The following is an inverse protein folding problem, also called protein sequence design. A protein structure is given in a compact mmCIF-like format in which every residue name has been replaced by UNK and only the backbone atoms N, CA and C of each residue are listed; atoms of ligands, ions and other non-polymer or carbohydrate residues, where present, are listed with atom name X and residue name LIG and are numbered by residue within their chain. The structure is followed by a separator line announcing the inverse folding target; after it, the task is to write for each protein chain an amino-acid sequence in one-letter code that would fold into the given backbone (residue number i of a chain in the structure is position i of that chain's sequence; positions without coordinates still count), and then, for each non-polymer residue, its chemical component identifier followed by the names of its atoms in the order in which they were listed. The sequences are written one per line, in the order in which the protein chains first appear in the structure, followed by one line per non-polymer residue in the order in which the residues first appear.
data_IF_742015014667
#
_entry.id   IF_742015014667
#
_cell.length_a   1.000
_cell.length_b   1.000
_cell.length_c   1.000
_cell.angle_alpha   90.00
_cell.angle_beta   90.00
_cell.angle_gamma   90.00
#
_symmetry.space_group_name_H-M   'P 1'
#
loop_
_entity.id
_entity.type
_entity.pdbx_description
1 polymer ?
#
# COMPACT_ATOMS: atom_id res chain seq x y z
N UNK A 1 1.64 -11.17 -33.65
CA UNK A 1 2.29 -11.56 -32.71
C UNK A 1 1.15 -11.30 -31.75
N UNK A 2 0.17 -12.00 -31.01
CA UNK A 2 -1.09 -11.83 -30.05
C UNK A 2 -0.64 -12.65 -28.71
N UNK A 3 0.48 -12.26 -28.20
CA UNK A 3 0.19 -12.07 -26.80
C UNK A 3 -0.02 -11.86 -26.27
N UNK A 4 -1.60 -12.96 -25.13
CA UNK A 4 -2.61 -12.75 -24.62
C UNK A 4 -1.67 -11.86 -23.42
N UNK A 5 -2.18 -10.56 -23.13
CA UNK A 5 -2.08 -9.91 -21.87
C UNK A 5 -2.12 -10.49 -20.75
N UNK A 6 -0.89 -11.07 -20.01
CA UNK A 6 -1.48 -11.60 -18.43
C UNK A 6 -1.72 -10.01 -17.50
N UNK A 7 -2.98 -10.39 -17.02
CA UNK A 7 -3.33 -9.27 -16.07
C UNK A 7 -2.44 -9.71 -14.64
N UNK A 8 -1.13 -8.59 -13.97
CA UNK A 8 -0.43 -8.63 -13.00
C UNK A 8 -1.68 -8.30 -12.01
N UNK A 9 -2.18 -9.36 -10.66
CA UNK A 9 -2.50 -8.60 -9.76
C UNK A 9 -1.37 -9.22 -8.78
N UNK A 10 -2.03 -8.03 -7.79
CA UNK A 10 -0.99 -7.80 -6.20
C UNK A 10 -2.06 -8.47 -4.94
N UNK A 11 -1.49 -9.05 -4.29
CA UNK A 11 -2.99 -9.40 -3.18
C UNK A 11 -1.79 -9.31 -2.25
N UNK A 12 -2.76 -8.15 -0.69
CA UNK A 12 -2.38 -8.01 0.10
C UNK A 12 -3.67 -8.80 0.94
N UNK A 13 -3.07 -9.39 2.27
CA UNK A 13 -3.88 -10.37 2.78
C UNK A 13 -3.32 -10.41 4.45
N UNK A 14 -4.66 -10.65 5.11
CA UNK A 14 -4.77 -10.74 6.63
C UNK A 14 -5.40 -12.43 6.66
N UNK A 15 -5.50 -12.84 5.95
CA UNK A 15 -6.09 -14.12 5.98
C UNK A 15 -5.49 -15.40 5.31
N UNK A 16 -5.17 -16.43 5.16
CA UNK A 16 -4.80 -17.39 4.51
C UNK A 16 -5.64 -18.38 4.12
N UNK A 17 -6.82 -18.51 4.33
CA UNK A 17 -7.76 -19.45 4.24
C UNK A 17 -8.20 -19.51 2.48
N UNK A 18 -8.36 -18.28 2.06
CA UNK A 18 -8.69 -18.33 0.29
C UNK A 18 -7.35 -17.96 -0.03
N UNK A 19 -7.05 -18.74 -1.30
CA UNK A 19 -6.29 -18.40 -2.71
C UNK A 19 -6.72 -17.62 -3.30
N UNK A 20 -5.76 -17.05 -3.87
CA UNK A 20 -5.79 -15.78 -4.88
C UNK A 20 -4.78 -15.91 -6.38
N UNK A 21 -4.83 -15.91 -7.33
CA UNK A 21 -3.71 -16.15 -8.21
C UNK A 21 -3.71 -14.97 -8.35
N UNK A 22 -2.25 -14.96 -8.37
CA UNK A 22 -1.38 -13.40 -8.01
C UNK A 22 0.16 -13.35 -8.50
N UNK A 23 0.81 -12.16 -9.05
CA UNK A 23 2.06 -12.44 -9.15
C UNK A 23 2.88 -11.46 -8.13
N UNK A 24 2.51 -11.01 -6.92
CA UNK A 24 2.80 -10.39 -6.06
C UNK A 24 1.80 -10.61 -4.68
N UNK A 25 2.68 -10.77 -3.78
CA UNK A 25 1.69 -11.04 -2.56
C UNK A 25 2.20 -10.65 -1.13
N UNK A 26 1.75 -9.56 -0.25
CA UNK A 26 1.91 -9.69 0.96
C UNK A 26 1.17 -9.49 2.28
N UNK A 27 1.32 -10.61 2.64
CA UNK A 27 0.82 -11.50 3.90
C UNK A 27 1.42 -10.47 5.29
N UNK A 28 -0.11 -9.69 5.88
CA UNK A 28 0.78 -8.87 6.81
C UNK A 28 0.36 -10.12 7.91
N UNK A 29 -0.02 -10.95 8.00
CA UNK A 29 0.21 -12.03 9.42
C UNK A 29 1.71 -12.16 9.72
N UNK A 30 2.84 -12.66 8.20
CA UNK A 30 4.13 -12.88 8.72
C UNK A 30 4.88 -11.80 7.97
N UNK A 31 4.07 -10.66 7.38
CA UNK A 31 4.85 -9.19 7.23
C UNK A 31 4.69 -8.39 8.13
N UNK A 32 5.50 -7.34 8.67
CA UNK A 32 5.04 -6.75 10.46
C UNK A 32 5.77 -5.18 9.98
N UNK A 33 5.20 -4.30 8.84
CA UNK A 33 5.73 -3.19 8.04
C UNK A 33 6.44 -2.25 9.85
N UNK A 34 7.09 -1.83 9.35
CA UNK A 34 6.76 -0.65 10.34
C UNK A 34 5.84 0.64 10.40
N UNK A 35 5.51 1.11 11.76
CA UNK A 35 4.81 2.19 11.19
C UNK A 35 5.19 3.19 10.73
N UNK A 36 3.70 4.53 10.28
CA UNK A 36 4.24 5.62 9.76
C UNK A 36 4.20 6.81 10.80
N UNK A 37 5.27 7.51 10.85
CA UNK A 37 5.99 7.67 11.73
C UNK A 37 5.92 9.94 11.16
N UNK A 38 4.99 9.93 10.44
CA UNK A 38 4.84 11.50 10.11
C UNK A 38 6.03 11.60 9.45
N UNK A 39 7.13 11.30 9.25
CA UNK A 39 8.53 11.92 9.20
C UNK A 39 8.07 13.32 7.78
N UNK A 40 7.37 12.93 7.00
CA UNK A 40 7.47 13.27 6.14
C UNK A 40 8.46 13.17 4.29
N UNK A 41 9.64 12.43 5.16
CA UNK A 41 10.83 12.45 4.15
C UNK A 41 10.40 12.03 2.83
N UNK A 42 9.25 10.73 2.62
CA UNK A 42 9.15 10.46 1.66
C UNK A 42 8.61 11.32 0.32
N UNK A 43 8.18 12.59 1.26
CA UNK A 43 7.62 13.93 0.16
C UNK A 43 8.11 14.86 0.54
N UNK A 44 9.34 15.23 1.28
CA UNK A 44 10.16 16.23 1.09
C UNK A 44 11.67 16.11 0.84
N UNK A 45 12.30 15.42 1.55
CA UNK A 45 13.71 15.05 1.18
C UNK A 45 14.21 13.43 0.40
N UNK A 46 13.54 12.54 0.10
CA UNK A 46 13.49 11.62 -0.59
C UNK A 46 12.11 11.13 -1.51
N UNK A 47 11.58 12.08 -2.47
CA UNK A 47 10.44 11.96 -3.18
C UNK A 47 10.31 10.23 -3.53
N UNK A 48 9.05 10.02 -3.52
CA UNK A 48 8.69 8.22 -3.04
C UNK A 48 8.44 7.45 -2.61
N UNK A 49 10.25 7.61 -1.51
CA UNK A 49 11.03 6.66 -1.31
C UNK A 49 11.34 6.85 0.43
N UNK A 50 10.67 6.33 1.06
CA UNK A 50 10.16 5.66 2.36
C UNK A 50 11.79 5.32 3.19
N UNK A 51 12.05 6.32 4.12
CA UNK A 51 12.93 6.48 5.13
C UNK A 51 13.25 4.46 6.13
N UNK A 52 11.98 3.42 6.14
CA UNK A 52 11.98 2.41 6.61
C UNK A 52 12.53 1.12 5.40
N UNK A 53 12.27 1.42 4.42
CA UNK A 53 12.86 0.48 3.13
C UNK A 53 12.16 -0.99 3.21
N UNK A 54 11.22 -1.50 4.18
CA UNK A 54 10.52 -2.34 4.51
C UNK A 54 9.36 -2.76 3.67
N UNK A 55 9.00 -2.04 2.43
CA UNK A 55 7.74 -2.34 1.75
C UNK A 55 8.49 -1.65 0.24
N UNK A 56 9.72 -1.61 -0.20
CA UNK A 56 10.52 -1.36 -1.12
C UNK A 56 10.03 -1.97 -2.31
N UNK A 57 10.22 -3.61 -2.16
CA UNK A 57 9.50 -4.76 -2.95
C UNK A 57 7.59 -4.38 -3.17
N UNK A 58 7.29 -4.33 -2.36
CA UNK A 58 5.48 -4.06 -2.66
C UNK A 58 5.23 -3.29 -3.34
N UNK A 59 6.17 -1.38 -2.88
CA UNK A 59 5.84 -0.44 -3.68
C UNK A 59 6.28 -0.40 -5.54
N UNK A 60 7.25 -1.46 -5.50
CA UNK A 60 7.16 -1.84 -7.25
C UNK A 60 6.59 -2.57 -7.72
N UNK A 61 6.09 -3.61 -6.71
CA UNK A 61 5.02 -4.30 -7.65
C UNK A 61 3.65 -3.95 -7.65
N UNK A 62 3.28 -3.04 -6.56
CA UNK A 62 1.74 -2.03 -6.41
C UNK A 62 1.55 -1.23 -7.73
N UNK A 63 2.86 -0.46 -7.95
CA UNK A 63 2.96 0.49 -9.12
C UNK A 63 2.73 -0.52 -10.37
N UNK A 64 3.53 -1.30 -10.28
CA UNK A 64 3.28 -2.52 -11.69
C UNK A 64 2.14 -3.38 -11.88
N UNK A 65 0.90 -3.02 -10.78
CA UNK A 65 -0.24 -4.17 -10.85
C UNK A 65 -1.26 -3.83 -11.81
N UNK A 66 -1.89 -4.57 -12.68
CA UNK A 66 -2.75 -3.92 -13.39
C UNK A 66 -4.82 -3.58 -12.32
N UNK A 67 -4.45 -4.48 -11.25
CA UNK A 67 -5.21 -4.97 -10.26
C UNK A 67 -4.73 -5.51 -8.81
N UNK A 68 -5.29 -4.58 -7.84
CA UNK A 68 -4.65 -4.73 -6.16
C UNK A 68 -6.10 -5.39 -6.06
N UNK A 69 -6.06 -6.69 -4.73
CA UNK A 69 -6.42 -7.43 -4.48
C UNK A 69 -6.55 -7.13 -2.95
N UNK A 70 -7.11 -6.51 -1.80
CA UNK A 70 -7.00 -6.12 -0.23
C UNK A 70 -7.96 -7.30 0.18
N UNK A 71 -7.85 -8.35 1.11
CA UNK A 71 -8.52 -9.17 1.72
C UNK A 71 -8.09 -8.61 3.34
N UNK A 72 -8.79 -7.58 3.96
CA UNK A 72 -8.55 -7.24 5.17
C UNK A 72 -9.43 -7.67 5.76
N UNK A 73 -9.06 -7.59 7.09
CA UNK A 73 -9.43 -8.01 8.33
C UNK A 73 -10.20 -6.59 8.81
N UNK A 74 -11.59 -6.85 9.39
CA UNK A 74 -12.76 -6.15 9.54
C UNK A 74 -12.45 -5.97 10.77
N UNK A 75 -12.00 -4.95 11.91
CA UNK A 75 -12.33 -4.52 13.24
C UNK A 75 -12.83 -3.39 13.32
N UNK A 76 -14.33 -3.28 14.55
CA UNK A 76 -15.05 -1.86 14.85
C UNK A 76 -15.30 -1.22 13.56
N UNK A 77 -15.72 -1.81 12.75
CA UNK A 77 -16.22 -1.12 11.24
C UNK A 77 -14.77 -0.56 10.40
N UNK A 78 -14.21 -0.75 10.95
CA UNK A 78 -12.67 -0.23 10.09
C UNK A 78 -11.74 -1.63 9.92
N UNK A 79 -10.79 -1.38 8.85
CA UNK A 79 -9.45 -2.19 8.84
C UNK A 79 -8.78 -1.91 9.80
N UNK A 80 -8.13 -3.54 9.97
CA UNK A 80 -7.00 -3.89 11.17
C UNK A 80 -5.96 -2.80 11.39
N UNK A 81 -5.17 -2.66 12.59
CA UNK A 81 -4.40 -1.82 12.70
C UNK A 81 -3.05 -2.40 11.51
N UNK A 82 -2.31 -3.36 11.20
CA UNK A 82 -1.95 -3.61 10.09
C UNK A 82 -2.13 -3.21 9.12
N UNK A 83 -3.34 -3.77 8.59
CA UNK A 83 -3.96 -3.24 7.30
C UNK A 83 -3.55 -0.96 7.22
N UNK A 84 -4.33 -0.31 8.67
CA UNK A 84 -4.00 0.77 8.56
C UNK A 84 -2.43 1.43 8.35
N UNK A 85 -1.36 0.43 9.23
CA UNK A 85 -0.07 0.49 8.86
C UNK A 85 0.19 0.82 7.42
N UNK A 86 0.09 -0.18 7.12
CA UNK A 86 0.11 -0.48 5.25
C UNK A 86 -0.21 0.88 4.65
N UNK A 87 -2.04 1.00 4.80
CA UNK A 87 -2.46 2.31 4.08
C UNK A 87 -1.12 3.78 4.42
N UNK A 88 -1.26 4.25 5.90
CA UNK A 88 -0.37 4.95 6.01
C UNK A 88 0.99 5.01 5.32
N UNK A 89 1.77 3.47 5.21
CA UNK A 89 2.96 3.52 4.17
C UNK A 89 2.70 3.55 3.16
N UNK A 90 2.10 3.77 2.33
CA UNK A 90 1.66 3.61 1.29
C UNK A 90 1.85 5.30 0.59
N UNK A 91 1.82 6.27 1.56
CA UNK A 91 1.81 8.29 1.35
C UNK A 91 3.06 7.89 0.05
N UNK A 92 4.05 7.17 -0.10
CA UNK A 92 5.47 7.76 -0.89
C UNK A 92 4.69 7.44 -2.10
N UNK A 93 3.41 7.04 -2.71
CA UNK A 93 3.06 6.34 -4.00
C UNK A 93 2.26 7.69 -4.67
N UNK A 94 1.85 8.85 -3.58
CA UNK A 94 1.05 9.68 -4.12
C UNK A 94 1.57 11.00 -3.80
N UNK A 95 1.72 12.11 -4.77
CA UNK A 95 2.04 13.66 -4.80
C UNK A 95 2.11 14.57 -3.94
N UNK A 96 2.83 15.05 -3.51
CA UNK A 96 2.15 15.94 -1.99
C UNK A 96 1.83 17.26 -2.00
N UNK A 97 0.41 16.71 -2.99
CA UNK A 97 -0.61 17.97 -3.33
C UNK A 97 -1.38 17.93 -2.36
N UNK A 98 -1.73 19.00 -1.29
CA UNK A 98 -2.72 19.42 -0.06
C UNK A 98 -3.30 20.59 -1.04
N UNK A 99 -4.32 20.22 -0.60
CA UNK A 99 -5.40 21.71 -0.64
C UNK A 99 -5.62 21.65 1.03
N UNK A 100 -5.60 23.45 1.44
CA UNK A 100 -7.15 23.70 2.30
C UNK A 100 -7.83 24.46 1.78
N UNK A 101 -9.50 23.85 1.77
CA UNK A 101 -10.80 24.53 1.67
C UNK A 101 -11.70 24.84 2.58
N UNK A 102 -11.74 23.65 3.12
CA UNK A 102 -13.10 23.65 4.44
C UNK A 102 -12.63 23.39 5.75
N UNK A 103 -11.42 23.97 6.25
CA UNK A 103 -10.79 23.56 7.37
C UNK A 103 -9.88 22.78 7.85
N UNK A 104 -9.61 21.63 6.40
CA UNK A 104 -9.38 20.34 6.88
C UNK A 104 -7.99 20.15 5.59
N UNK A 105 -7.14 19.60 5.71
CA UNK A 105 -6.17 19.44 4.81
C UNK A 105 -6.35 18.39 4.23
N UNK A 106 -6.70 18.45 2.35
CA UNK A 106 -7.00 16.94 1.90
C UNK A 106 -5.98 16.89 1.00
N UNK A 107 -5.77 15.76 0.71
CA UNK A 107 -4.95 15.53 -0.71
C UNK A 107 -5.62 15.41 -1.89
N UNK A 108 -5.12 15.72 -2.98
CA UNK A 108 -5.44 16.20 -3.89
C UNK A 108 -5.26 15.42 -5.25
#
# INVERSE_FOLDING_TARGET
MNGAYQVKTVVIREFGDVAVPCQYELDLRITAPRDCTGCWSCWLKTPGRCIHKDLDAFYRAYLAADKVIILANVSKGFVSGDMKTLFDRMIPLFLPYITYKSGESMHV
#
